data_IF_268498547806
#
_entry.id   IF_268498547806
#
_cell.length_a   1.000
_cell.length_b   1.000
_cell.length_c   1.000
_cell.angle_alpha   90.00
_cell.angle_beta   90.00
_cell.angle_gamma   90.00
#
_symmetry.space_group_name_H-M   'P 1'
#
loop_
_entity.id
_entity.type
_entity.pdbx_description
1 polymer ?
#
# COMPACT_ATOMS: atom_id res chain seq x y z
N UNK A 1 -5.19 23.47 -0.04
CA UNK A 1 -6.17 22.45 -0.77
C UNK A 1 -6.63 21.07 0.00
N UNK A 2 -7.37 20.42 -0.46
CA UNK A 2 -8.46 19.31 0.05
C UNK A 2 -7.76 17.82 -0.76
N UNK A 3 -7.21 17.18 -0.35
CA UNK A 3 -6.91 15.70 -1.20
C UNK A 3 -7.99 14.14 -0.35
N UNK A 4 -9.03 13.72 -1.33
CA UNK A 4 -9.21 12.25 -0.83
C UNK A 4 -8.23 11.20 -0.88
N UNK A 5 -8.42 10.33 0.02
CA UNK A 5 -7.59 9.11 -0.06
C UNK A 5 -8.36 8.26 0.15
N UNK A 6 -8.02 7.34 -1.22
CA UNK A 6 -9.02 6.48 -1.37
C UNK A 6 -8.50 5.39 -2.87
N UNK A 7 -9.27 4.57 -3.59
CA UNK A 7 -8.88 3.85 -4.22
C UNK A 7 -9.26 4.20 -5.98
N UNK A 8 -9.76 5.63 -5.64
CA UNK A 8 -10.60 5.83 -7.29
C UNK A 8 -9.71 6.59 -7.91
N UNK A 9 -9.96 7.02 -9.13
CA UNK A 9 -9.00 7.65 -10.23
C UNK A 9 -8.89 9.51 -9.60
N UNK A 10 -7.93 9.94 -10.07
CA UNK A 10 -7.09 11.06 -8.93
C UNK A 10 -7.47 11.10 -7.21
N UNK A 11 -7.22 10.37 -6.82
CA UNK A 11 -7.08 10.44 -4.90
C UNK A 11 -6.00 9.34 -5.02
N UNK A 12 -6.02 9.38 -3.56
CA UNK A 12 -4.83 8.31 -2.75
C UNK A 12 -3.13 9.28 -1.90
N UNK A 13 -2.78 8.76 -1.67
CA UNK A 13 -1.73 9.37 -1.33
C UNK A 13 -0.90 10.03 -2.36
N UNK A 14 -0.85 9.47 -3.31
CA UNK A 14 0.30 10.11 -4.77
C UNK A 14 -0.69 11.53 -5.01
N UNK A 15 -1.71 11.85 -5.10
CA UNK A 15 -2.41 12.92 -5.19
C UNK A 15 -1.57 14.00 -3.73
N UNK A 16 -1.74 13.31 -2.78
CA UNK A 16 -1.58 14.35 -1.16
C UNK A 16 0.05 14.93 -1.47
N UNK A 17 0.84 13.62 -2.39
CA UNK A 17 2.17 14.16 -2.38
C UNK A 17 2.35 14.90 -3.49
N UNK A 18 1.67 15.24 -4.17
CA UNK A 18 1.49 15.78 -5.70
C UNK A 18 1.35 17.35 -4.83
N UNK A 19 0.23 17.57 -4.83
CA UNK A 19 -0.52 18.97 -3.71
C UNK A 19 0.90 19.50 -2.24
N UNK A 20 1.21 18.57 -1.94
CA UNK A 20 2.46 19.05 -1.24
C UNK A 20 3.71 19.77 -1.92
N UNK A 21 3.81 19.02 -2.96
CA UNK A 21 5.34 19.12 -3.91
C UNK A 21 5.00 20.05 -5.05
N UNK A 22 3.41 20.81 -5.11
CA UNK A 22 2.81 21.82 -5.76
C UNK A 22 3.51 23.00 -4.60
N UNK A 23 3.26 23.09 -3.40
CA UNK A 23 3.51 24.20 -2.66
C UNK A 23 4.80 23.95 -1.44
N UNK A 24 5.45 23.07 -2.01
CA UNK A 24 7.14 22.79 -1.03
C UNK A 24 7.88 23.70 -1.17
N UNK A 25 7.58 25.11 -1.48
CA UNK A 25 8.83 25.88 -1.62
C UNK A 25 8.15 27.01 -0.82
N UNK A 26 6.87 26.92 -0.62
CA UNK A 26 6.61 27.48 0.98
C UNK A 26 6.38 26.63 2.60
N UNK A 27 6.31 25.14 2.26
CA UNK A 27 6.37 24.72 3.42
C UNK A 27 8.00 24.01 3.58
N UNK A 28 8.47 24.15 2.53
CA UNK A 28 9.91 23.48 3.03
C UNK A 28 10.06 21.72 2.97
N UNK A 29 9.28 21.10 2.52
CA UNK A 29 9.07 19.91 3.07
C UNK A 29 8.55 19.29 1.57
N UNK A 30 9.36 18.21 0.99
CA UNK A 30 8.68 17.42 -0.14
C UNK A 30 8.34 16.29 0.21
N UNK A 31 7.53 15.95 -0.72
CA UNK A 31 6.86 14.24 0.09
C UNK A 31 7.19 13.31 -1.31
N UNK A 32 7.29 12.15 -0.77
CA UNK A 32 7.09 10.68 -1.99
C UNK A 32 6.48 9.79 -1.13
N UNK A 33 5.63 8.55 -2.19
CA UNK A 33 4.90 7.92 -1.37
C UNK A 33 5.21 6.50 -1.88
N UNK A 34 4.33 5.49 -1.66
CA UNK A 34 4.53 4.07 -2.38
C UNK A 34 3.63 3.46 -1.66
N UNK A 35 3.04 2.74 -2.75
CA UNK A 35 1.52 1.95 -1.97
C UNK A 35 1.57 0.51 -2.84
N UNK A 36 2.19 -0.11 -2.26
CA UNK A 36 2.91 -1.83 -2.62
C UNK A 36 2.19 -2.72 -1.69
N UNK A 37 1.61 -3.69 -1.81
CA UNK A 37 0.95 -4.97 -0.73
C UNK A 37 1.36 -6.45 -1.23
N UNK A 38 2.73 -6.53 -0.17
CA UNK A 38 2.90 -7.67 -0.14
C UNK A 38 2.75 -8.73 0.30
N UNK A 39 2.32 -9.70 -0.07
CA UNK A 39 1.53 -11.35 0.41
C UNK A 39 2.54 -11.46 1.62
N UNK A 40 2.26 -12.25 2.89
CA UNK A 40 2.58 -12.80 4.29
C UNK A 40 3.22 -14.20 3.72
N UNK A 41 2.42 -14.72 2.84
CA UNK A 41 2.41 -16.02 2.33
C UNK A 41 2.57 -16.29 1.24
N UNK A 42 3.08 -17.52 0.55
CA UNK A 42 3.50 -17.62 -0.79
C UNK A 42 1.97 -17.74 -1.77
N UNK A 43 1.98 -17.73 -2.98
CA UNK A 43 0.75 -17.89 -3.74
C UNK A 43 0.15 -18.85 -3.56
N UNK A 44 -1.29 -19.66 -3.37
CA UNK A 44 -0.96 -21.24 -2.97
C UNK A 44 -0.82 -21.59 -1.85
N UNK A 45 -0.05 -21.21 -0.86
CA UNK A 45 0.16 -21.63 0.52
C UNK A 45 -0.52 -22.32 0.87
N UNK A 46 -2.53 -22.35 1.16
CA UNK A 46 -3.30 -22.78 1.48
C UNK A 46 -4.48 -24.05 0.77
N UNK A 47 -3.10 -24.08 -0.66
CA UNK A 47 -3.71 -25.07 -1.63
C UNK A 47 -4.02 -26.50 -1.19
N UNK A 48 -4.83 -26.60 -0.35
CA UNK A 48 -5.59 -27.99 -0.09
C UNK A 48 -4.89 -29.27 -1.48
N UNK A 49 -5.04 -30.66 -0.83
CA UNK A 49 -5.14 -31.94 -1.99
C UNK A 49 -6.36 -31.78 -2.76
N UNK A 50 -7.41 -31.32 -2.44
CA UNK A 50 -8.61 -30.78 -3.15
C UNK A 50 -8.75 -29.36 -3.74
N UNK A 51 -8.24 -29.76 -5.24
CA UNK A 51 -7.74 -28.91 -6.09
C UNK A 51 -9.18 -27.81 -6.76
N UNK A 52 -10.38 -28.07 -5.73
CA UNK A 52 -11.58 -27.45 -6.48
C UNK A 52 -11.44 -25.95 -5.31
N UNK A 53 -10.37 -26.05 -4.06
CA UNK A 53 -10.46 -24.91 -2.97
C UNK A 53 -9.13 -24.47 -3.75
N UNK A 54 -8.32 -24.49 -4.94
CA UNK A 54 -7.23 -23.73 -5.19
C UNK A 54 -8.08 -22.70 -6.19
N UNK A 55 -8.84 -21.37 -5.60
CA UNK A 55 -9.99 -20.68 -6.30
C UNK A 55 -10.31 -19.70 -5.97
N UNK A 56 -10.02 -18.67 -6.60
CA UNK A 56 -10.29 -16.92 -5.50
C UNK A 56 -11.98 -16.78 -6.26
N UNK A 57 -12.95 -16.83 -5.85
CA UNK A 57 -14.34 -16.44 -6.00
C UNK A 57 -14.38 -15.10 -6.33
N UNK A 58 -14.88 -14.54 -7.45
CA UNK A 58 -15.70 -13.22 -7.51
C UNK A 58 -14.66 -12.05 -7.56
N UNK A 59 -13.11 -12.50 -7.59
CA UNK A 59 -11.96 -11.45 -7.11
C UNK A 59 -12.21 -9.83 -7.84
N UNK A 60 -12.21 -9.02 -6.74
CA UNK A 60 -12.60 -8.03 -7.18
C UNK A 60 -11.16 -6.81 -7.16
N UNK A 61 -10.48 -5.74 -7.47
CA UNK A 61 -9.43 -5.02 -7.40
C UNK A 61 -9.76 -3.54 -7.11
N UNK A 62 -9.87 -2.73 -6.75
CA UNK A 62 -10.10 -1.69 -6.35
C UNK A 62 -11.82 -1.13 -7.17
N UNK A 63 -12.70 -1.95 -6.56
CA UNK A 63 -14.00 -2.03 -7.49
C UNK A 63 -14.44 -2.44 -8.64
N UNK A 64 -13.62 -2.91 -9.28
CA UNK A 64 -13.75 -3.55 -10.54
C UNK A 64 -13.50 -4.89 -10.49
N UNK A 65 -14.43 -5.83 -11.02
CA UNK A 65 -14.34 -7.11 -10.90
C UNK A 65 -13.90 -7.99 -11.94
N UNK A 66 -13.02 -9.16 -11.63
CA UNK A 66 -11.68 -9.36 -12.67
C UNK A 66 -12.76 -11.00 -12.52
N UNK A 67 -13.48 -11.71 -11.79
CA UNK A 67 -14.40 -12.43 -11.80
C UNK A 67 -13.90 -13.42 -10.97
N UNK A 68 -13.77 -14.86 -11.51
CA UNK A 68 -13.20 -16.13 -10.69
C UNK A 68 -12.11 -16.53 -11.14
N UNK A 69 -11.09 -16.96 -10.55
CA UNK A 69 -9.87 -17.48 -10.94
C UNK A 69 -9.61 -18.69 -10.28
N UNK A 70 -9.55 -20.00 -11.30
CA UNK A 70 -9.60 -21.63 -10.81
C UNK A 70 -7.94 -21.69 -10.70
N UNK A 71 -7.88 -22.82 -10.06
CA UNK A 71 -6.73 -24.02 -10.16
C UNK A 71 -5.40 -22.90 -10.34
N UNK A 72 -5.56 -22.22 -9.09
CA UNK A 72 -4.27 -21.61 -9.16
C UNK A 72 -3.74 -22.17 -8.41
N UNK A 73 -2.20 -21.97 -9.03
CA UNK A 73 -1.07 -22.97 -9.07
C UNK A 73 0.23 -22.32 -7.95
N UNK A 74 0.86 -23.06 -6.92
CA UNK A 74 1.75 -22.69 -6.33
C UNK A 74 2.57 -21.29 -6.81
N UNK A 75 2.92 -20.44 -6.30
CA UNK A 75 2.91 -19.42 -7.03
C UNK A 75 3.07 -18.37 -8.62
N UNK A 76 1.65 -18.90 -8.63
CA UNK A 76 1.25 -18.52 -9.96
C UNK A 76 1.94 -19.23 -11.14
N UNK A 77 2.57 -20.58 -10.98
CA UNK A 77 3.03 -20.98 -11.94
C UNK A 77 2.90 -20.92 -13.40
N UNK A 78 1.56 -20.43 -13.92
CA UNK A 78 0.39 -20.47 -14.46
C UNK A 78 0.41 -18.99 -15.18
N UNK A 79 0.54 -18.35 -14.82
CA UNK A 79 0.76 -16.99 -14.21
C UNK A 79 -0.81 -16.58 -14.71
N UNK A 80 -1.64 -17.00 -13.94
CA UNK A 80 -2.85 -17.14 -14.07
C UNK A 80 -3.82 -15.69 -13.32
N UNK A 81 -2.90 -15.57 -11.98
CA UNK A 81 -3.19 -13.97 -11.33
C UNK A 81 -2.45 -13.07 -11.55
N UNK A 82 -1.85 -13.30 -12.27
CA UNK A 82 -0.99 -12.11 -12.96
C UNK A 82 -1.55 -11.65 -13.93
N UNK A 83 -1.97 -12.61 -15.14
CA UNK A 83 -2.80 -12.25 -16.30
C UNK A 83 -4.08 -11.53 -15.74
N UNK A 84 -4.88 -12.00 -14.63
CA UNK A 84 -6.45 -11.65 -14.45
C UNK A 84 -6.10 -9.83 -14.22
N UNK A 85 -5.06 -9.74 -13.08
CA UNK A 85 -5.09 -8.69 -12.72
C UNK A 85 -4.33 -7.29 -13.95
N UNK A 86 -3.32 -7.82 -14.31
CA UNK A 86 -2.57 -7.10 -15.19
C UNK A 86 -3.20 -7.09 -16.68
N UNK A 87 -4.48 -7.65 -16.69
CA UNK A 87 -5.44 -7.44 -18.08
C UNK A 87 -6.16 -6.34 -17.81
N UNK A 88 -6.30 -5.76 -16.25
CA UNK A 88 -7.19 -4.72 -16.22
C UNK A 88 -6.44 -3.65 -15.45
N UNK A 89 -5.03 -3.32 -15.24
CA UNK A 89 -4.51 -2.04 -14.85
C UNK A 89 -4.61 -0.95 -15.44
N UNK A 90 -5.07 -0.88 -16.87
CA UNK A 90 -5.48 0.38 -17.19
C UNK A 90 -6.92 0.78 -16.38
N UNK A 91 -7.78 -0.07 -15.68
CA UNK A 91 -9.19 0.58 -15.06
C UNK A 91 -8.55 0.32 -13.45
N UNK A 92 -8.08 -0.84 -13.22
CA UNK A 92 -7.69 -0.82 -11.88
C UNK A 92 -6.37 0.45 -10.96
N UNK A 93 -5.78 0.50 -12.14
CA UNK A 93 -4.40 1.25 -11.71
C UNK A 93 -3.40 0.84 -10.59
N UNK A 94 -3.38 -0.71 -10.74
CA UNK A 94 -3.30 -1.73 -9.47
C UNK A 94 -1.83 -2.69 -11.10
N UNK A 95 -0.51 -3.09 -10.61
CA UNK A 95 0.07 -3.83 -11.11
C UNK A 95 -0.04 -5.06 -10.40
N UNK A 96 0.11 -6.36 -11.02
CA UNK A 96 0.64 -7.12 -10.09
C UNK A 96 2.41 -8.54 -10.34
N UNK A 97 2.58 -8.68 -9.31
CA UNK A 97 3.96 -9.39 -9.64
C UNK A 97 4.04 -10.61 -8.68
N UNK A 98 5.07 -11.25 -8.98
CA UNK A 98 5.35 -12.12 -7.95
C UNK A 98 7.02 -12.07 -7.85
N UNK A 99 7.03 -12.10 -6.43
CA UNK A 99 8.50 -11.92 -5.69
C UNK A 99 9.59 -13.23 -5.92
N UNK A 100 10.78 -13.07 -6.10
CA UNK A 100 11.66 -14.11 -5.97
C UNK A 100 11.66 -15.32 -5.11
N UNK A 101 10.47 -15.49 -4.01
CA UNK A 101 10.75 -16.18 -2.66
C UNK A 101 8.71 -16.77 -3.03
N UNK A 102 8.14 -16.34 -4.12
CA UNK A 102 6.41 -16.23 -4.71
C UNK A 102 5.66 -15.65 -3.86
N UNK A 103 5.74 -15.14 -3.64
CA UNK A 103 4.50 -14.38 -3.03
C UNK A 103 3.62 -13.15 -3.75
N UNK A 104 3.08 -13.13 -3.83
CA UNK A 104 1.78 -11.81 -5.12
C UNK A 104 2.51 -10.60 -4.15
N UNK A 105 3.04 -9.74 -5.39
CA UNK A 105 2.96 -7.92 -5.07
C UNK A 105 2.54 -7.26 -5.92
N UNK A 106 1.14 -6.84 -5.12
CA UNK A 106 0.59 -5.69 -5.94
C UNK A 106 0.82 -4.41 -5.85
N UNK A 107 1.41 -3.43 -7.08
CA UNK A 107 1.79 -1.80 -6.98
C UNK A 107 0.78 -1.06 -7.15
N UNK A 108 1.14 -0.23 -6.74
CA UNK A 108 -0.18 1.06 -7.66
C UNK A 108 0.87 1.90 -8.37
N UNK A 109 0.09 2.51 -9.54
CA UNK A 109 1.11 3.12 -10.58
C UNK A 109 0.78 4.78 -10.08
N UNK A 110 -0.28 4.94 -9.71
CA UNK A 110 -0.66 6.39 -9.72
C UNK A 110 -0.77 7.09 -8.22
N UNK A 111 -0.17 6.27 -7.71
CA UNK A 111 -0.35 6.60 -6.15
C UNK A 111 -1.81 6.25 -5.07
N UNK A 112 -2.46 5.34 -5.66
CA UNK A 112 -4.10 5.27 -4.94
C UNK A 112 -3.93 3.60 -4.04
N UNK A 113 -5.05 3.84 -3.19
CA UNK A 113 -5.23 2.78 -2.60
C UNK A 113 -5.10 1.54 -3.43
N UNK A 114 -4.85 0.27 -2.95
CA UNK A 114 -5.30 -1.06 -3.32
C UNK A 114 -5.84 -1.59 -2.31
N UNK A 115 -7.26 -2.10 -2.94
CA UNK A 115 -8.29 -2.30 -2.18
C UNK A 115 -8.84 -3.72 -3.05
N UNK A 116 -7.94 -5.16 -2.15
CA UNK A 116 -8.94 -6.31 -2.74
C UNK A 116 -9.81 -6.72 -2.16
N UNK A 117 -11.36 -7.49 -2.95
CA UNK A 117 -11.58 -8.18 -2.83
C UNK A 117 -12.22 -9.40 -2.96
N UNK A 118 -13.07 -10.40 -2.85
CA UNK A 118 -13.22 -11.80 -2.95
C UNK A 118 -14.46 -12.18 -2.33
N UNK A 119 -15.39 -12.87 -2.99
CA UNK A 119 -16.75 -13.63 -2.42
C UNK A 119 -15.95 -14.75 -1.55
N UNK A 120 -15.10 -15.42 -1.90
CA UNK A 120 -14.39 -16.60 -0.95
C UNK A 120 -12.71 -16.70 -1.64
N UNK A 121 -12.07 -17.57 -0.92
CA UNK A 121 -10.51 -17.77 -1.19
C UNK A 121 -9.68 -17.03 -1.79
N UNK A 122 -9.93 -15.11 -0.97
CA UNK A 122 -8.86 -14.48 -0.79
C UNK A 122 -7.36 -15.04 -0.73
N UNK A 123 -7.36 -15.70 0.69
CA UNK A 123 -6.59 -16.64 1.52
C UNK A 123 -5.11 -17.56 0.64
N UNK A 124 -5.66 -17.95 -0.59
CA UNK A 124 -4.84 -18.27 -1.57
C UNK A 124 -3.85 -17.62 -2.21
N UNK A 125 -4.72 -16.48 -2.20
CA UNK A 125 -3.59 -15.23 -3.06
C UNK A 125 -2.27 -14.85 -1.54
N UNK A 126 -2.08 -15.26 -0.52
CA UNK A 126 -1.28 -15.06 0.61
C UNK A 126 -1.03 -13.25 1.17
N UNK A 127 -1.83 -12.97 0.25
CA UNK A 127 -2.56 -11.32 1.24
C UNK A 127 -2.64 -11.54 2.63
N UNK A 128 -2.16 -10.52 3.42
CA UNK A 128 -3.03 -10.29 5.01
C UNK A 128 -3.99 -9.49 4.76
N UNK A 129 -4.84 -10.68 5.52
CA UNK A 129 -6.49 -10.33 5.07
C UNK A 129 -6.75 -9.20 6.27
N UNK A 130 -8.07 -8.14 6.42
CA UNK A 130 -8.62 -7.43 7.14
C UNK A 130 -9.37 -8.47 7.80
N UNK A 131 -9.60 -8.90 9.35
CA UNK A 131 -10.06 -9.82 10.05
C UNK A 131 -11.87 -8.96 9.70
N UNK A 132 -12.22 -9.64 9.53
CA UNK A 132 -13.71 -10.42 9.23
C UNK A 132 -14.12 -11.43 7.84
N UNK A 133 -13.93 -12.60 8.33
CA UNK A 133 -14.40 -13.47 7.36
C UNK A 133 -13.24 -13.38 6.25
N UNK A 134 -12.16 -13.16 5.91
CA UNK A 134 -11.17 -13.20 5.19
C UNK A 134 -11.18 -12.64 3.62
N UNK A 135 -12.03 -11.74 3.72
CA UNK A 135 -12.45 -11.84 2.05
C UNK A 135 -11.93 -9.98 1.95
N UNK A 136 -11.48 -9.75 2.22
CA UNK A 136 -10.70 -8.25 2.06
C UNK A 136 -9.45 -7.90 2.65
N UNK A 137 -8.79 -7.52 1.52
CA UNK A 137 -7.60 -6.66 1.66
C UNK A 137 -7.53 -5.07 1.50
N UNK A 138 -6.91 -3.97 2.07
CA UNK A 138 -6.95 -2.95 2.06
C UNK A 138 -5.70 -2.31 2.45
N UNK A 139 -4.99 -1.74 1.33
CA UNK A 139 -3.69 -0.54 1.65
C UNK A 139 -3.63 0.56 0.69
N UNK A 140 -3.62 1.73 1.49
CA UNK A 140 -3.17 3.22 1.29
C UNK A 140 -2.25 3.89 0.80
N UNK A 141 -1.24 2.68 1.33
CA UNK A 141 0.14 2.99 1.20
C UNK A 141 1.02 3.86 2.59
N UNK A 142 2.33 4.31 1.90
CA UNK A 142 2.85 5.34 2.86
C UNK A 142 3.46 6.56 2.50
N UNK A 143 3.33 7.57 2.78
CA UNK A 143 3.90 9.12 2.44
C UNK A 143 5.29 9.13 3.09
N UNK A 144 6.18 9.10 2.76
CA UNK A 144 7.30 9.96 2.75
C UNK A 144 7.86 11.60 2.68
N UNK A 145 7.79 12.34 4.29
CA UNK A 145 7.69 13.49 4.14
C UNK A 145 9.52 13.59 4.48
N UNK A 146 10.47 14.71 3.35
CA UNK A 146 11.84 14.93 3.45
C UNK A 146 11.57 16.53 3.82
N UNK A 147 12.23 16.96 4.45
CA UNK A 147 12.92 18.45 4.77
C UNK A 147 14.28 18.38 4.92
N UNK A 148 14.61 19.45 4.13
CA UNK A 148 16.53 19.74 4.03
C UNK A 148 17.11 20.27 5.31
N UNK A 149 16.32 20.79 6.31
CA UNK A 149 16.76 21.52 7.11
C UNK A 149 16.88 20.07 8.57
N UNK A 150 17.17 20.50 10.09
CA UNK A 150 17.29 19.35 10.45
C UNK A 150 16.13 19.60 11.69
N UNK A 151 14.98 20.65 11.26
CA UNK A 151 13.45 20.74 12.53
C UNK A 151 12.90 19.75 11.97
N UNK A 152 12.04 19.27 12.88
CA UNK A 152 10.80 18.48 12.52
C UNK A 152 9.59 18.81 11.59
N UNK A 153 8.84 17.63 11.08
CA UNK A 153 7.88 18.01 10.20
C UNK A 153 6.62 17.72 10.98
N UNK A 154 6.14 18.72 11.96
CA UNK A 154 4.97 18.29 12.48
C UNK A 154 3.73 18.37 11.14
N UNK A 155 3.09 17.31 11.41
CA UNK A 155 1.67 16.79 10.56
C UNK A 155 0.62 16.87 11.82
N UNK A 156 -0.44 17.65 11.04
CA UNK A 156 -1.50 17.66 12.29
C UNK A 156 -2.62 17.37 11.02
N UNK A 157 -4.22 16.47 11.20
CA UNK A 157 -4.87 16.64 10.69
C UNK A 157 -6.17 17.79 11.11
N UNK A 158 -7.11 18.48 10.06
CA UNK A 158 -8.09 19.28 10.63
C UNK A 158 -9.29 18.14 11.23
N UNK A 159 -10.05 18.64 11.84
CA UNK A 159 -11.23 17.97 12.12
C UNK A 159 -12.64 18.37 11.13
N UNK A 160 -13.78 18.06 11.23
CA UNK A 160 -14.66 18.58 10.05
C UNK A 160 -15.26 19.81 10.24
N UNK A 161 -14.74 20.77 11.73
CA UNK A 161 -15.16 21.91 11.37
C UNK A 161 -13.65 22.75 11.03
N UNK A 162 -12.77 22.58 11.06
CA UNK A 162 -11.59 23.04 10.27
C UNK A 162 -10.28 23.14 11.35
N UNK A 163 -10.61 22.43 12.61
CA UNK A 163 -9.60 22.38 13.45
C UNK A 163 -8.69 21.95 13.75
N UNK A 164 -7.36 22.02 14.26
CA UNK A 164 -6.17 21.29 14.11
C UNK A 164 -6.38 19.94 15.06
N UNK A 165 -6.60 18.99 15.12
CA UNK A 165 -6.07 17.40 15.79
C UNK A 165 -4.67 17.35 15.99
N UNK A 166 -4.54 16.62 17.01
CA UNK A 166 -3.49 15.99 17.60
C UNK A 166 -2.87 15.42 16.95
N UNK A 167 -3.31 14.50 15.91
CA UNK A 167 -2.22 13.62 14.86
C UNK A 167 -2.80 13.78 13.83
N UNK A 168 -2.29 13.37 12.39
CA UNK A 168 -2.44 12.77 11.58
C UNK A 168 -3.16 11.22 10.89
N UNK A 169 -3.54 10.45 11.58
CA UNK A 169 -4.05 9.37 11.77
C UNK A 169 -4.71 9.01 10.09
N UNK A 170 -5.29 9.42 9.80
CA UNK A 170 -5.89 9.14 8.21
C UNK A 170 -4.67 9.52 6.97
N UNK A 171 -3.58 9.53 7.12
CA UNK A 171 -2.52 9.15 6.13
C UNK A 171 -1.40 8.96 6.98
N UNK A 172 -1.99 7.74 8.13
CA UNK A 172 -0.78 7.10 8.79
C UNK A 172 0.51 7.71 9.63
N UNK A 173 0.23 8.98 9.97
CA UNK A 173 1.37 9.84 11.11
C UNK A 173 0.69 10.06 12.57
N UNK A 174 -0.57 9.27 12.54
CA UNK A 174 -1.02 9.27 13.92
C UNK A 174 -0.68 8.28 14.67
N UNK A 175 -0.59 8.13 16.35
CA UNK A 175 -0.09 7.12 17.51
C UNK A 175 -1.01 6.04 16.99
N UNK A 176 -0.84 4.73 16.36
CA UNK A 176 -1.94 3.45 16.46
C UNK A 176 -1.05 2.47 17.67
N UNK A 177 -1.67 2.47 18.43
CA UNK A 177 -1.05 0.96 19.20
C UNK A 177 0.25 1.32 20.22
N UNK A 178 0.33 2.28 20.65
CA UNK A 178 1.86 3.38 20.47
C UNK A 178 3.19 3.01 19.56
N UNK A 179 2.60 3.24 18.24
CA UNK A 179 3.33 2.83 16.77
C UNK A 179 3.03 3.94 16.93
N UNK A 180 4.39 4.93 16.07
CA UNK A 180 4.61 5.97 15.85
C UNK A 180 5.43 5.93 14.27
N UNK A 181 4.71 6.88 13.75
CA UNK A 181 5.61 7.20 12.23
C UNK A 181 7.15 7.64 13.05
N UNK A 182 7.82 6.85 11.55
CA UNK A 182 9.19 6.69 11.96
C UNK A 182 10.32 7.97 11.43
N UNK A 183 10.63 8.80 12.04
CA UNK A 183 11.80 10.21 12.00
C UNK A 183 12.91 9.71 11.94
N UNK A 184 13.73 10.09 11.42
CA UNK A 184 15.36 10.53 11.33
C UNK A 184 15.92 11.56 10.89
N UNK A 185 16.80 12.48 11.21
CA UNK A 185 17.77 13.30 10.97
C UNK A 185 18.63 12.94 10.52
N UNK A 186 19.17 12.60 9.26
CA UNK A 186 20.07 11.88 8.43
C UNK A 186 21.36 13.33 8.06
N UNK A 187 22.60 12.95 8.94
CA UNK A 187 24.15 14.41 8.56
C UNK A 187 24.61 13.63 7.58
N UNK A 188 25.40 13.76 6.60
CA UNK A 188 25.79 13.77 5.29
C UNK A 188 27.43 12.99 6.17
N UNK A 189 27.95 12.47 7.21
CA UNK A 189 28.73 11.57 7.76
C UNK A 189 28.05 10.56 7.62
N UNK A 190 26.88 10.30 8.43
CA UNK A 190 26.33 8.84 8.52
C UNK A 190 26.04 8.30 7.44
N UNK A 191 25.72 8.64 5.78
CA UNK A 191 25.54 8.12 5.04
C UNK A 191 26.87 6.99 4.35
N UNK A 192 27.59 7.66 4.95
CA UNK A 192 29.22 6.30 4.50
C UNK A 192 28.88 4.90 5.39
N UNK A 193 28.00 5.20 6.20
CA UNK A 193 28.16 3.64 7.35
C UNK A 193 26.55 2.92 6.95
N UNK A 194 26.38 1.74 7.66
CA UNK A 194 24.82 1.20 7.40
C UNK A 194 23.82 1.98 8.08
N UNK A 195 22.96 1.99 7.14
CA UNK A 195 21.65 2.52 8.34
C UNK A 195 21.15 2.14 9.34
N UNK A 196 20.68 2.45 10.22
CA UNK A 196 20.10 1.50 11.22
C UNK A 196 18.23 1.41 10.98
N UNK A 197 17.91 0.40 11.49
CA UNK A 197 16.20 -0.12 10.93
C UNK A 197 15.22 1.21 11.08
N UNK A 198 15.66 2.09 12.28
CA UNK A 198 14.61 3.64 12.26
C UNK A 198 15.16 4.46 11.17
N UNK A 199 16.23 4.58 10.67
CA UNK A 199 16.58 5.10 9.50
C UNK A 199 15.97 4.63 8.30
N UNK A 200 16.06 3.42 7.98
CA UNK A 200 16.14 3.01 6.95
C UNK A 200 14.31 2.83 6.61
N UNK A 201 13.41 2.72 7.39
CA UNK A 201 12.19 2.79 7.84
C UNK A 201 11.67 4.49 7.44
N UNK A 202 12.39 5.32 8.01
CA UNK A 202 12.28 7.05 7.86
C UNK A 202 12.20 7.28 6.54
N UNK A 203 13.55 7.07 5.95
CA UNK A 203 13.74 7.04 4.26
C UNK A 203 12.79 6.66 3.37
N UNK A 204 12.01 5.56 4.28
CA UNK A 204 10.73 4.48 3.16
C UNK A 204 11.07 3.50 2.56
N UNK A 205 12.31 3.17 3.29
CA UNK A 205 12.71 1.23 2.69
C UNK A 205 12.37 0.44 3.78
#
# INVERSE_FOLDING_TARGET
ESVVISHTVGTGIGSLAEAINKNSNELQVRASWSVQSSGEKTIGNTIAADKTKNRVDGLKINGISLGTINDILPNDADGNVLAAVNNLTSQTGVQASVDARGHLVLTSQDGRGIVVQATAGLDVLGLELNSDNKTKHKNYGRLTLIRNDARDVIVVANDKAGKPTDDAHSIGFGKTDGTEAAEAVINLRSIRGPFNLRQASAMGA
#
